data_IF_312098357187
#
_entry.id   IF_312098357187
#
_cell.length_a   1.000
_cell.length_b   1.000
_cell.length_c   1.000
_cell.angle_alpha   90.00
_cell.angle_beta   90.00
_cell.angle_gamma   90.00
#
_symmetry.space_group_name_H-M   'P 1'
#
loop_
_entity.id
_entity.type
_entity.pdbx_description
1 polymer ?
#
# COMPACT_ATOMS: atom_id res chain seq x y z
N UNK A 1 -32.00 -12.76 5.45
CA UNK A 1 -30.48 -13.99 5.85
C UNK A 1 -29.43 -12.91 4.96
N UNK A 2 -29.85 -11.94 4.30
CA UNK A 2 -29.40 -11.30 2.92
C UNK A 2 -28.39 -10.10 3.84
N UNK A 3 -27.83 -9.92 4.99
CA UNK A 3 -27.25 -8.93 5.60
C UNK A 3 -25.67 -9.68 6.34
N UNK A 4 -25.70 -11.22 6.31
CA UNK A 4 -24.66 -11.56 7.37
C UNK A 4 -23.49 -11.82 6.10
N UNK A 5 -23.68 -12.20 4.98
CA UNK A 5 -22.23 -12.28 3.67
C UNK A 5 -21.50 -11.08 3.63
N UNK A 6 -22.14 -9.71 3.30
CA UNK A 6 -21.21 -8.61 3.32
C UNK A 6 -19.88 -8.75 4.26
N UNK A 7 -20.05 -9.41 5.31
CA UNK A 7 -18.92 -9.58 6.27
C UNK A 7 -17.59 -10.30 6.42
N UNK A 8 -17.70 -11.47 5.15
CA UNK A 8 -16.52 -12.37 5.33
C UNK A 8 -15.54 -11.89 3.66
N UNK A 9 -16.11 -11.05 2.77
CA UNK A 9 -15.02 -10.80 2.02
C UNK A 9 -14.13 -9.78 2.59
N UNK A 10 -14.39 -9.01 3.50
CA UNK A 10 -13.42 -8.54 3.77
C UNK A 10 -12.16 -9.11 4.63
N UNK A 11 -11.75 -9.91 4.73
CA UNK A 11 -10.93 -11.16 6.06
C UNK A 11 -9.90 -11.35 5.15
N UNK A 12 -9.67 -11.27 3.91
CA UNK A 12 -8.83 -11.91 3.39
C UNK A 12 -7.70 -10.62 2.46
N UNK A 13 -8.39 -9.55 2.52
CA UNK A 13 -7.60 -8.13 2.39
C UNK A 13 -7.22 -8.07 4.32
N UNK A 14 -5.49 -7.97 4.20
CA UNK A 14 -5.23 -7.21 5.21
C UNK A 14 -6.37 -5.77 5.35
N UNK A 15 -6.87 -5.88 6.58
CA UNK A 15 -7.55 -4.31 7.06
C UNK A 15 -6.73 -3.10 5.94
N UNK A 16 -6.97 -2.58 5.13
CA UNK A 16 -6.43 -1.15 4.45
C UNK A 16 -6.01 0.01 5.62
N UNK A 17 -4.81 -0.18 5.90
CA UNK A 17 -4.42 0.18 7.24
C UNK A 17 -4.42 2.09 6.55
N UNK A 18 -5.11 2.70 6.26
CA UNK A 18 -6.07 3.77 5.63
C UNK A 18 -5.46 4.37 7.09
N UNK A 19 -5.21 5.34 7.15
CA UNK A 19 -5.28 6.49 8.27
C UNK A 19 -5.97 7.19 8.14
N UNK A 20 -7.29 7.19 9.29
CA UNK A 20 -8.07 8.32 9.50
C UNK A 20 -7.38 9.77 9.77
N UNK A 21 -7.56 10.68 8.94
CA UNK A 21 -7.50 12.04 8.93
C UNK A 21 -8.18 13.12 9.31
N UNK A 22 -8.79 13.79 10.15
CA UNK A 22 -9.74 15.02 10.36
C UNK A 22 -9.19 15.71 9.64
N UNK A 23 -9.95 16.41 9.00
CA UNK A 23 -9.71 17.96 7.92
C UNK A 23 -9.02 18.53 8.87
N UNK A 24 -7.95 19.47 8.15
CA UNK A 24 -6.91 20.39 8.88
C UNK A 24 -7.63 21.44 9.85
N UNK A 25 -7.79 21.90 10.58
CA UNK A 25 -8.18 23.33 11.36
C UNK A 25 -7.00 23.82 12.36
N UNK A 26 -7.93 25.28 12.54
CA UNK A 26 -6.68 25.77 13.61
C UNK A 26 -6.34 25.71 14.34
N UNK A 27 -5.00 25.08 14.52
CA UNK A 27 -4.57 24.52 15.90
C UNK A 27 -3.43 25.72 16.95
N UNK A 28 -3.45 25.58 18.32
CA UNK A 28 -2.73 26.47 18.81
C UNK A 28 -1.93 25.31 20.15
N UNK A 29 -0.78 25.74 19.59
CA UNK A 29 0.47 24.70 20.72
C UNK A 29 1.11 26.16 21.40
N UNK A 30 1.06 25.66 22.91
CA UNK A 30 1.48 26.29 23.88
C UNK A 30 2.88 25.97 24.59
N UNK A 31 3.76 26.77 24.69
CA UNK A 31 5.17 26.42 25.59
C UNK A 31 4.90 25.84 26.80
N UNK A 32 5.26 24.93 27.84
CA UNK A 32 5.40 24.40 28.55
C UNK A 32 5.18 25.43 29.84
N UNK A 33 5.57 26.63 29.75
CA UNK A 33 5.53 27.52 30.68
C UNK A 33 4.39 28.49 30.30
N UNK A 34 3.43 28.39 29.17
CA UNK A 34 2.54 29.09 28.77
C UNK A 34 2.83 30.78 28.74
N UNK A 35 4.27 30.79 28.40
CA UNK A 35 4.77 32.21 28.05
C UNK A 35 4.58 32.50 26.38
N UNK A 36 4.19 31.41 25.56
CA UNK A 36 5.00 31.71 23.97
C UNK A 36 3.66 30.96 23.65
N UNK A 37 3.21 30.83 22.47
CA UNK A 37 2.14 30.46 21.59
C UNK A 37 2.08 30.57 20.34
N UNK A 38 2.02 29.24 19.67
CA UNK A 38 1.94 29.45 18.03
C UNK A 38 0.74 29.04 17.38
N UNK A 39 -0.24 29.86 16.99
CA UNK A 39 -1.13 29.65 16.36
C UNK A 39 -1.14 29.31 14.46
N UNK A 40 -1.28 28.20 14.36
CA UNK A 40 -1.36 27.63 12.82
C UNK A 40 -2.86 27.26 12.23
N UNK A 41 -2.56 27.62 11.06
CA UNK A 41 -3.73 27.95 10.36
C UNK A 41 -3.57 27.47 9.13
N UNK A 42 -4.39 26.51 9.01
CA UNK A 42 -4.44 25.92 7.81
C UNK A 42 -4.63 26.47 6.16
N UNK A 43 -3.95 26.20 5.23
CA UNK A 43 -4.04 26.16 4.05
C UNK A 43 -5.82 25.77 3.51
N UNK A 44 -6.30 27.04 2.83
CA UNK A 44 -7.56 26.29 2.66
C UNK A 44 -7.37 25.30 1.14
N UNK A 45 -8.23 23.96 1.30
CA UNK A 45 -8.76 22.97 0.75
C UNK A 45 -9.69 23.52 -0.06
N UNK A 46 -10.06 23.09 -1.29
CA UNK A 46 -11.18 22.56 -1.60
C UNK A 46 -12.14 21.58 -1.51
N UNK A 47 -11.48 20.57 -1.28
CA UNK A 47 -11.89 19.71 -0.20
C UNK A 47 -10.81 18.78 -0.35
N UNK A 48 -10.73 17.57 0.56
CA UNK A 48 -9.94 16.59 0.76
C UNK A 48 -9.88 15.96 0.12
N UNK A 49 -11.24 15.35 -0.39
CA UNK A 49 -10.87 14.36 -2.52
C UNK A 49 -10.07 15.44 -3.60
N UNK A 50 -10.40 16.58 -3.56
CA UNK A 50 -9.50 17.17 -4.72
C UNK A 50 -8.10 17.40 -4.04
N UNK A 51 -7.55 17.35 -2.93
CA UNK A 51 -6.22 17.20 -2.41
C UNK A 51 -5.20 15.83 -3.23
N UNK A 52 -5.95 14.53 -2.87
CA UNK A 52 -6.00 13.37 -3.08
C UNK A 52 -5.59 13.27 -4.47
N UNK A 53 -6.73 13.56 -5.32
CA UNK A 53 -6.83 13.38 -6.87
C UNK A 53 -5.97 14.41 -7.56
N UNK A 54 -5.57 15.75 -7.50
CA UNK A 54 -4.47 16.79 -7.54
C UNK A 54 -2.85 15.98 -7.16
N UNK A 55 -2.96 15.59 -6.02
CA UNK A 55 -1.71 14.97 -6.13
C UNK A 55 -1.70 13.18 -6.57
N UNK A 56 -2.55 12.58 -6.90
CA UNK A 56 -2.21 11.64 -7.91
C UNK A 56 -1.99 12.21 -8.97
N UNK A 57 -2.39 12.92 -9.96
CA UNK A 57 -2.36 13.42 -10.56
C UNK A 57 -1.11 14.33 -10.67
N UNK A 58 -0.09 14.69 -10.27
CA UNK A 58 1.04 15.36 -9.61
C UNK A 58 0.69 17.15 -9.90
N UNK A 59 -0.26 17.36 -9.87
CA UNK A 59 -0.81 18.54 -9.47
C UNK A 59 -0.20 19.39 -8.34
N UNK A 60 0.00 20.35 -8.32
CA UNK A 60 0.48 21.29 -7.51
C UNK A 60 0.12 23.02 -6.99
N UNK A 61 -0.36 23.79 -6.44
CA UNK A 61 -0.59 23.01 -5.00
C UNK A 61 -2.09 22.19 -4.82
N UNK A 62 -1.50 21.14 -3.87
CA UNK A 62 -2.55 20.23 -4.24
C UNK A 62 -3.82 20.43 -3.91
N UNK A 63 -5.36 20.25 -4.16
CA UNK A 63 -6.22 20.80 -3.59
C UNK A 63 -6.64 22.38 -3.64
N UNK A 64 -6.14 23.10 -4.29
CA UNK A 64 -5.65 24.50 -4.43
C UNK A 64 -7.79 25.17 -4.45
N UNK A 65 -7.90 26.05 -4.02
CA UNK A 65 -9.57 26.29 -4.17
C UNK A 65 -8.91 27.79 -5.20
N UNK A 66 -9.48 27.99 -6.46
CA UNK A 66 -9.48 29.01 -7.22
C UNK A 66 -9.40 30.35 -6.70
N UNK A 67 -9.01 30.72 -6.75
CA UNK A 67 -8.19 32.56 -6.70
C UNK A 67 -7.98 32.61 -5.35
N UNK A 68 -7.41 31.22 -4.63
CA UNK A 68 -6.90 31.73 -2.95
C UNK A 68 -5.01 31.73 -3.57
N UNK A 69 -4.01 32.26 -2.90
CA UNK A 69 -2.70 32.60 -2.97
C UNK A 69 -1.78 31.88 -2.70
N UNK A 70 -2.56 31.85 -1.11
CA UNK A 70 -1.44 31.05 -0.09
C UNK A 70 -1.16 29.76 -0.61
N UNK A 71 0.04 29.47 -0.64
CA UNK A 71 0.62 27.83 -1.26
C UNK A 71 0.58 27.07 0.64
N UNK A 72 1.04 27.77 1.29
CA UNK A 72 1.13 27.20 2.71
C UNK A 72 -0.14 27.02 3.99
N UNK A 73 0.45 26.68 5.28
CA UNK A 73 -0.28 26.78 6.53
C UNK A 73 0.85 28.23 6.78
N UNK A 74 0.06 28.90 7.41
CA UNK A 74 0.55 29.98 8.11
C UNK A 74 0.65 30.17 9.97
N UNK A 75 1.78 30.59 10.10
CA UNK A 75 1.80 30.43 11.52
C UNK A 75 2.42 31.80 12.18
N UNK A 76 1.43 32.06 13.26
CA UNK A 76 1.59 33.37 14.47
C UNK A 76 2.06 32.74 15.11
N UNK A 77 3.27 33.11 15.91
CA UNK A 77 4.00 33.44 17.10
C UNK A 77 3.36 34.45 18.47
N UNK A 78 2.97 34.62 19.30
CA UNK A 78 2.74 34.76 20.04
C UNK A 78 3.38 35.05 21.69
N UNK A 79 4.19 35.98 22.11
CA UNK A 79 4.78 36.05 23.61
C UNK A 79 3.74 36.37 24.70
N UNK A 80 3.96 36.58 25.87
CA UNK A 80 2.87 36.90 27.05
C UNK A 80 3.64 37.92 27.80
N UNK A 81 3.18 39.00 27.31
CA UNK A 81 3.94 40.42 28.22
C UNK A 81 2.72 41.07 28.91
N UNK A 82 2.80 41.47 30.15
CA UNK A 82 1.92 41.80 31.14
C UNK A 82 0.64 41.43 31.07
N UNK A 83 0.67 40.02 31.06
CA UNK A 83 -0.72 39.20 30.48
C UNK A 83 -1.66 39.27 29.70
N UNK A 84 -1.06 40.00 28.52
CA UNK A 84 -1.38 40.14 26.97
C UNK A 84 -0.51 39.32 26.18
N UNK A 85 -1.41 38.55 24.62
CA UNK A 85 -0.21 38.17 24.01
C UNK A 85 0.03 39.40 23.04
N UNK A 86 1.41 39.42 22.41
CA UNK A 86 1.95 40.14 21.68
C UNK A 86 1.97 39.46 20.35
N UNK A 87 2.05 40.29 19.08
CA UNK A 87 2.77 39.26 18.09
C UNK A 87 4.19 39.13 18.01
N UNK A 88 4.87 38.40 18.09
CA UNK A 88 6.11 38.14 17.97
C UNK A 88 6.61 38.07 16.09
N UNK A 89 5.98 37.23 15.18
CA UNK A 89 6.02 37.37 13.87
C UNK A 89 5.00 36.29 13.86
N UNK A 90 4.51 36.36 11.97
CA UNK A 90 3.46 35.76 11.41
C UNK A 90 4.13 35.94 10.07
N UNK A 91 4.09 34.17 9.61
CA UNK A 91 5.03 33.86 8.68
C UNK A 91 3.95 32.87 7.95
N UNK A 92 4.03 32.46 6.85
CA UNK A 92 3.90 30.85 5.68
C UNK A 92 5.06 29.94 6.30
N UNK A 93 4.54 28.86 6.47
CA UNK A 93 5.03 27.72 7.31
C UNK A 93 5.63 27.11 5.97
N UNK A 94 6.41 25.82 5.83
CA UNK A 94 6.66 25.23 4.81
C UNK A 94 5.94 23.57 4.74
N UNK A 95 4.61 24.02 5.99
CA UNK A 95 4.27 22.70 5.89
C UNK A 95 3.03 22.88 4.53
N UNK A 96 2.88 22.17 3.87
CA UNK A 96 1.78 22.50 2.73
C UNK A 96 0.25 23.16 3.00
N UNK A 97 -0.05 21.99 4.04
CA UNK A 97 -1.37 22.39 4.38
C UNK A 97 -1.42 22.46 5.91
N UNK A 98 -1.00 21.60 6.91
CA UNK A 98 -0.63 22.10 8.10
C UNK A 98 0.32 21.28 8.63
N UNK A 99 1.08 21.03 9.57
CA UNK A 99 1.96 20.57 10.47
C UNK A 99 1.06 19.70 11.23
N UNK A 100 0.99 18.46 11.22
CA UNK A 100 0.82 17.53 12.11
C UNK A 100 0.95 17.47 13.80
N UNK A 101 1.87 17.98 13.90
CA UNK A 101 2.24 18.83 15.69
C UNK A 101 3.35 19.59 15.73
N UNK A 102 3.34 20.59 16.50
CA UNK A 102 4.34 21.29 16.97
C UNK A 102 4.52 21.69 17.95
N UNK A 103 6.17 22.49 18.58
CA UNK A 103 6.58 22.61 19.70
C UNK A 103 6.68 24.08 19.53
N UNK A 104 6.70 24.83 20.71
CA UNK A 104 7.35 26.15 20.74
C UNK A 104 7.89 26.39 22.29
N UNK A 105 9.62 27.30 21.83
CA UNK A 105 9.78 27.51 23.41
C UNK A 105 9.64 28.24 24.27
N UNK A 106 9.75 28.50 25.72
CA UNK A 106 9.01 29.26 26.80
C UNK A 106 9.60 30.62 25.90
N UNK A 107 10.80 30.64 25.81
CA UNK A 107 11.64 32.15 25.31
C UNK A 107 10.83 32.68 24.07
N UNK A 108 9.98 31.63 23.40
CA UNK A 108 9.51 32.13 21.65
C UNK A 108 10.70 31.97 20.92
N UNK A 109 11.94 32.31 21.47
CA UNK A 109 13.05 32.05 19.89
C UNK A 109 12.86 30.73 19.00
N UNK A 110 11.94 29.63 19.67
CA UNK A 110 12.20 28.66 18.54
C UNK A 110 10.96 27.70 18.29
N UNK A 111 10.65 27.07 17.00
CA UNK A 111 9.43 26.77 16.94
C UNK A 111 9.75 25.38 16.04
N UNK A 112 9.23 24.04 16.53
CA UNK A 112 9.50 23.09 15.49
C UNK A 112 8.35 22.63 15.30
N UNK A 113 8.06 22.38 13.45
CA UNK A 113 7.10 21.95 13.14
C UNK A 113 7.29 20.29 12.88
N UNK A 114 6.19 19.61 12.59
CA UNK A 114 6.28 17.94 12.68
C UNK A 114 5.97 17.88 11.39
N UNK A 115 5.90 16.93 10.26
CA UNK A 115 5.45 15.84 9.48
C UNK A 115 4.13 17.00 8.81
N UNK A 116 4.19 16.33 7.42
CA UNK A 116 2.66 17.24 6.67
C UNK A 116 1.53 16.83 7.06
N UNK A 117 0.48 17.16 7.19
CA UNK A 117 -1.11 16.53 7.06
C UNK A 117 -1.21 15.64 5.94
N UNK A 118 -1.20 14.42 6.39
CA UNK A 118 -1.74 13.20 5.20
C UNK A 118 -0.13 12.42 4.63
N UNK A 119 0.88 13.44 4.80
CA UNK A 119 2.26 12.70 4.36
C UNK A 119 3.83 12.74 5.44
N UNK A 120 2.96 12.04 6.65
CA UNK A 120 3.62 11.55 8.15
C UNK A 120 4.87 10.80 7.65
N UNK A 121 6.29 11.46 8.25
CA UNK A 121 7.42 10.86 7.75
C UNK A 121 7.63 10.51 6.45
N UNK A 122 6.88 11.42 5.69
CA UNK A 122 7.13 12.07 3.92
C UNK A 122 7.62 12.50 3.56
N UNK A 123 8.48 12.93 2.24
CA UNK A 123 8.63 14.37 1.81
C UNK A 123 9.69 15.29 2.96
N UNK A 124 10.16 16.78 2.23
CA UNK A 124 11.21 17.50 2.73
C UNK A 124 10.94 17.84 3.99
N UNK A 125 10.01 18.45 4.67
CA UNK A 125 9.16 18.86 5.82
C UNK A 125 8.54 18.27 7.06
N UNK A 126 9.73 16.90 7.39
CA UNK A 126 9.18 16.21 8.22
C UNK A 126 9.82 16.67 9.58
N UNK A 127 10.96 17.38 9.70
CA UNK A 127 10.71 18.07 10.99
C UNK A 127 11.30 19.99 10.01
N UNK A 128 10.26 20.68 11.04
CA UNK A 128 11.04 22.23 10.56
C UNK A 128 11.25 22.78 11.70
N UNK A 129 12.39 23.57 12.12
CA UNK A 129 12.71 24.18 13.04
C UNK A 129 12.76 25.72 12.35
N UNK A 130 12.34 26.88 12.69
CA UNK A 130 12.01 28.32 12.72
C UNK A 130 12.51 28.70 14.12
N UNK A 131 13.09 29.49 13.74
CA UNK A 131 14.21 30.55 14.63
C UNK A 131 13.30 32.28 15.02
N UNK A 132 13.92 32.84 16.18
CA UNK A 132 13.29 34.22 15.89
C UNK A 132 13.07 35.17 14.40
N UNK A 133 11.62 35.71 14.47
CA UNK A 133 11.66 36.26 13.30
C UNK A 133 10.69 35.14 12.55
N UNK A 134 10.29 33.39 12.95
CA UNK A 134 9.66 33.14 11.50
C UNK A 134 10.93 32.66 11.07
N UNK A 135 12.01 33.13 11.16
CA UNK A 135 13.18 32.89 9.76
C UNK A 135 13.16 31.16 9.99
N UNK A 136 13.29 30.28 8.82
CA UNK A 136 13.37 28.87 8.98
C UNK A 136 14.72 28.79 9.18
N UNK A 137 15.05 28.13 10.33
CA UNK A 137 16.85 27.49 10.59
C UNK A 137 17.07 26.11 9.35
N UNK A 138 16.33 25.16 9.47
CA UNK A 138 16.56 23.80 8.98
C UNK A 138 15.14 23.12 8.33
N UNK A 139 15.30 22.54 7.19
CA UNK A 139 14.26 21.80 7.32
C UNK A 139 14.84 20.42 7.22
N UNK A 140 14.37 19.49 7.69
CA UNK A 140 14.78 17.58 7.60
C UNK A 140 13.81 16.65 6.97
N UNK A 141 14.27 15.75 5.91
CA UNK A 141 13.83 14.74 5.61
C UNK A 141 13.73 13.85 6.73
N UNK A 142 13.19 12.60 6.85
CA UNK A 142 13.19 11.55 7.93
C UNK A 142 14.87 10.55 7.74
N UNK A 143 15.30 10.63 6.07
CA UNK A 143 16.87 10.24 6.37
C UNK A 143 17.97 11.28 6.65
N UNK A 144 17.31 12.00 6.77
CA UNK A 144 18.47 13.25 7.10
C UNK A 144 18.55 12.69 8.90
N UNK A 145 17.31 12.16 9.12
CA UNK A 145 17.41 11.66 11.09
C UNK A 145 17.77 10.01 11.11
N UNK A 146 17.50 9.45 10.34
CA UNK A 146 17.42 8.00 10.63
C UNK A 146 18.12 7.07 9.32
N UNK A 147 18.97 6.00 9.56
CA UNK A 147 19.65 5.34 8.37
C UNK A 147 19.02 4.39 7.46
N UNK A 148 19.02 4.03 6.70
CA UNK A 148 17.86 3.50 5.39
C UNK A 148 17.00 2.40 6.19
N UNK A 149 17.71 1.06 6.04
CA UNK A 149 17.12 0.18 6.58
C UNK A 149 16.27 0.51 8.20
N UNK A 150 16.61 1.56 8.80
CA UNK A 150 15.71 1.95 9.77
C UNK A 150 14.55 2.84 9.14
N UNK A 151 14.64 3.16 8.22
CA UNK A 151 13.16 3.45 7.30
C UNK A 151 12.78 2.84 6.84
N UNK A 152 13.43 1.85 6.68
CA UNK A 152 12.60 0.85 5.61
C UNK A 152 11.53 -0.30 6.89
N UNK A 153 12.57 -0.21 7.76
CA UNK A 153 11.55 -0.71 8.68
C UNK A 153 10.76 -0.36 9.29
N UNK A 154 10.05 1.23 9.28
CA UNK A 154 8.89 1.50 10.61
C UNK A 154 7.96 1.04 9.97
N UNK A 155 7.63 0.90 10.98
CA UNK A 155 5.42 0.86 11.03
C UNK A 155 5.32 1.41 9.54
N UNK A 156 4.01 1.23 8.86
CA UNK A 156 3.57 2.01 7.84
C UNK A 156 2.58 2.04 8.04
N UNK A 157 1.38 2.81 7.13
CA UNK A 157 0.25 2.77 6.65
C UNK A 157 0.18 2.93 5.20
N UNK A 158 -0.92 2.42 4.37
CA UNK A 158 -1.01 3.25 2.66
C UNK A 158 -0.18 4.55 2.59
N UNK A 159 -0.29 5.52 3.46
CA UNK A 159 0.44 7.01 3.38
C UNK A 159 1.23 7.79 4.25
N UNK A 160 1.46 6.88 5.10
CA UNK A 160 2.03 7.52 6.16
C UNK A 160 3.22 6.36 6.84
N UNK A 161 4.28 6.56 7.36
CA UNK A 161 5.31 5.98 8.06
C UNK A 161 5.00 6.83 10.09
N UNK A 162 4.59 5.61 10.32
CA UNK A 162 4.53 5.98 11.89
C UNK A 162 6.19 5.67 12.84
N UNK A 163 6.78 6.68 12.37
CA UNK A 163 7.94 6.97 13.12
C UNK A 163 8.70 7.72 14.06
N UNK A 164 7.59 8.15 14.76
CA UNK A 164 7.69 8.62 16.51
C UNK A 164 7.00 9.03 17.39
N UNK A 165 7.26 9.22 18.71
CA UNK A 165 6.15 9.45 19.66
C UNK A 165 6.43 11.14 19.71
N UNK A 166 4.88 11.54 20.83
CA UNK A 166 5.22 12.97 20.91
C UNK A 166 6.69 13.65 21.26
N UNK A 167 7.07 14.50 20.09
CA UNK A 167 8.00 15.13 20.30
C UNK A 167 8.32 15.95 21.94
N UNK A 168 9.49 16.73 22.16
CA UNK A 168 9.57 17.25 23.14
C UNK A 168 11.24 18.27 22.93
N UNK A 169 10.58 19.15 23.83
CA UNK A 169 11.72 20.24 23.91
C UNK A 169 12.89 20.02 25.35
N UNK A 170 14.06 19.60 25.09
CA UNK A 170 14.39 18.72 26.04
C UNK A 170 15.41 19.99 26.98
N UNK A 171 15.34 19.79 28.19
CA UNK A 171 15.63 20.45 29.91
C UNK A 171 16.54 21.46 29.32
N UNK A 172 17.41 21.25 28.55
CA UNK A 172 18.52 22.49 28.37
C UNK A 172 18.03 23.69 27.22
N UNK A 173 16.62 23.23 26.49
CA UNK A 173 16.62 24.25 26.00
C UNK A 173 16.83 24.83 24.64
N UNK A 174 17.81 23.79 23.80
CA UNK A 174 18.61 24.05 23.17
C UNK A 174 18.81 22.98 21.97
N UNK A 175 17.89 21.77 22.63
CA UNK A 175 17.44 20.36 21.64
C UNK A 175 15.73 20.34 21.88
N UNK A 176 15.93 19.57 20.59
CA UNK A 176 14.33 19.11 20.57
C UNK A 176 14.57 17.54 20.47
N UNK A 177 14.01 16.81 21.32
CA UNK A 177 13.92 15.58 21.56
C UNK A 177 12.94 14.63 20.94
N UNK A 178 13.27 13.55 20.27
CA UNK A 178 12.16 13.31 19.16
C UNK A 178 12.44 11.62 19.90
N UNK A 179 11.24 10.95 20.27
CA UNK A 179 11.39 9.30 20.39
C UNK A 179 11.12 9.12 19.12
N UNK A 180 12.36 8.31 18.08
CA UNK A 180 11.95 7.80 17.61
C UNK A 180 10.87 6.29 17.75
N UNK A 181 10.34 5.84 16.70
CA UNK A 181 10.06 4.25 17.27
C UNK A 181 10.73 3.18 16.99
N UNK A 182 11.05 2.04 18.06
CA UNK A 182 12.25 1.13 17.55
C UNK A 182 11.21 -0.05 16.97
N UNK A 183 11.42 -0.59 15.61
CA UNK A 183 10.98 -1.00 14.61
C UNK A 183 11.04 -2.71 15.11
N UNK A 184 10.02 -3.31 15.23
CA UNK A 184 9.02 -4.58 15.70
C UNK A 184 8.69 -5.45 15.02
N UNK A 185 8.60 -6.80 14.67
CA UNK A 185 7.78 -7.34 13.73
C UNK A 185 6.47 -7.47 14.19
N UNK A 186 5.93 -7.78 14.98
CA UNK A 186 4.95 -7.11 15.87
C UNK A 186 4.15 -6.16 16.56
N UNK A 187 3.74 -5.19 15.48
CA UNK A 187 3.05 -3.86 16.22
C UNK A 187 1.60 -4.35 16.48
N UNK A 188 1.26 -5.44 16.73
CA UNK A 188 -0.27 -6.02 16.79
C UNK A 188 -0.19 -6.00 18.39
N UNK A 189 0.43 -5.51 18.97
CA UNK A 189 0.00 -5.64 20.71
C UNK A 189 -0.20 -4.12 20.82
N UNK A 190 -1.22 -3.76 21.34
CA UNK A 190 -1.71 -2.61 22.01
C UNK A 190 -0.60 -2.22 22.85
N UNK A 191 0.39 -2.51 23.01
CA UNK A 191 1.86 -1.88 24.04
C UNK A 191 2.10 -0.82 22.76
N UNK A 192 2.30 0.36 23.93
CA UNK A 192 2.97 1.39 23.21
C UNK A 192 4.55 1.08 22.80
N UNK A 193 4.48 1.04 21.20
CA UNK A 193 5.98 0.82 20.83
C UNK A 193 7.30 1.59 21.68
N UNK A 194 8.22 0.55 21.85
CA UNK A 194 9.13 1.35 22.75
C UNK A 194 9.90 2.17 21.34
N UNK A 195 11.12 3.46 22.14
CA UNK A 195 11.13 4.53 21.87
C UNK A 195 13.07 4.56 21.72
N UNK A 196 13.72 5.62 21.19
CA UNK A 196 15.09 5.86 21.06
C UNK A 196 14.72 7.30 20.92
N UNK A 197 15.02 7.89 21.77
CA UNK A 197 15.10 10.06 21.02
C UNK A 197 16.67 9.78 20.36
N UNK A 198 16.56 10.96 19.28
CA UNK A 198 16.76 11.34 18.46
C UNK A 198 16.80 12.82 18.61
N UNK A 199 18.19 13.52 18.66
CA UNK A 199 18.14 15.17 19.04
C UNK A 199 18.26 16.00 18.06
N UNK A 200 17.68 16.83 17.49
CA UNK A 200 18.20 18.02 16.53
C UNK A 200 18.59 19.27 17.58
N UNK A 201 19.82 20.11 17.17
CA UNK A 201 19.89 21.26 18.00
C UNK A 201 19.01 22.60 17.39
N UNK A 202 18.63 23.30 17.99
CA UNK A 202 17.37 24.33 17.08
C UNK A 202 18.06 25.43 16.60
N UNK A 203 18.96 25.63 17.34
CA UNK A 203 20.02 26.94 16.73
C UNK A 203 20.53 26.51 15.19
N UNK A 204 20.62 25.65 14.97
CA UNK A 204 21.66 24.82 13.45
C UNK A 204 20.79 24.17 12.96
N UNK A 205 19.86 22.97 13.19
CA UNK A 205 19.12 22.22 12.75
C UNK A 205 20.36 21.14 12.63
N UNK A 206 21.46 20.86 13.85
CA UNK A 206 21.94 19.76 13.16
C UNK A 206 21.82 18.46 14.42
N UNK A 207 21.32 17.36 13.63
CA UNK A 207 21.04 15.87 13.81
C UNK A 207 22.14 15.86 14.96
N UNK A 208 22.29 15.43 16.05
CA UNK A 208 23.42 14.84 16.89
C UNK A 208 22.88 13.58 16.59
N UNK A 209 23.85 12.70 16.41
CA UNK A 209 23.75 10.86 16.29
C UNK A 209 23.24 10.55 17.30
N UNK A 210 22.47 10.10 17.58
CA UNK A 210 21.64 8.32 18.33
C UNK A 210 23.11 7.69 19.16
N UNK A 211 23.30 7.35 19.70
CA UNK A 211 24.43 6.65 20.69
C UNK A 211 24.26 5.54 21.57
N UNK A 212 24.82 4.60 21.65
CA UNK A 212 24.82 4.06 23.16
C UNK A 212 24.11 2.98 23.09
N UNK A 213 23.78 1.73 23.52
CA UNK A 213 23.48 0.25 23.49
C UNK A 213 22.12 -0.03 23.59
N UNK A 214 21.12 1.20 23.93
CA UNK A 214 19.57 1.26 23.34
C UNK A 214 19.21 1.56 21.98
N UNK A 215 20.29 2.56 21.58
CA UNK A 215 20.44 2.69 19.82
C UNK A 215 20.75 1.78 19.12
N UNK A 216 22.02 0.65 19.72
CA UNK A 216 22.61 -0.10 18.93
C UNK A 216 21.94 -1.23 19.06
N UNK A 217 20.85 -1.30 19.67
CA UNK A 217 19.71 -2.54 19.70
C UNK A 217 18.56 -1.97 18.80
N UNK A 218 18.17 -0.70 18.82
CA UNK A 218 17.42 -0.17 18.21
C UNK A 218 17.94 -0.66 16.33
N UNK A 219 18.99 -0.28 16.21
CA UNK A 219 19.36 -0.43 14.87
C UNK A 219 19.50 -2.04 14.39
N UNK A 220 20.21 -2.94 15.43
CA UNK A 220 20.04 -4.51 15.04
C UNK A 220 18.51 -5.04 14.90
N UNK A 221 17.59 -3.99 15.55
CA UNK A 221 16.46 -4.83 15.06
C UNK A 221 15.68 -4.57 13.94
N UNK A 222 16.13 -2.49 13.77
CA UNK A 222 15.80 -2.47 12.46
C UNK A 222 16.18 -3.28 11.35
N UNK A 223 17.31 -3.48 11.27
CA UNK A 223 17.91 -4.28 10.11
C UNK A 223 17.43 -5.65 9.88
N UNK A 224 17.21 -6.51 10.99
CA UNK A 224 16.30 -7.17 11.01
C UNK A 224 15.04 -7.46 10.43
N UNK A 225 14.16 -6.23 10.59
CA UNK A 225 13.07 -5.88 10.35
C UNK A 225 13.03 -5.53 8.41
N UNK A 226 13.70 -5.10 8.60
CA UNK A 226 14.55 -4.46 6.93
C UNK A 226 14.38 -5.60 6.30
N UNK A 227 15.27 -6.75 6.69
CA UNK A 227 15.75 -7.63 5.80
C UNK A 227 14.76 -8.78 5.77
N UNK A 228 13.95 -9.12 6.89
CA UNK A 228 12.88 -9.78 6.63
C UNK A 228 11.29 -9.31 5.67
N UNK A 229 11.45 -7.88 5.36
CA UNK A 229 10.27 -7.18 4.69
C UNK A 229 11.10 -6.78 3.56
N UNK A 230 12.11 -6.72 3.01
CA UNK A 230 12.79 -7.75 1.69
C UNK A 230 12.54 -9.13 1.43
N UNK A 231 12.93 -9.85 2.29
CA UNK A 231 12.80 -11.25 1.85
C UNK A 231 10.93 -11.43 1.31
N UNK A 232 9.97 -10.92 2.00
CA UNK A 232 9.15 -10.94 2.13
C UNK A 232 8.26 -10.64 0.57
N UNK A 233 8.88 -9.14 0.62
CA UNK A 233 9.00 -8.52 -0.65
C UNK A 233 8.82 -9.28 -2.02
N UNK A 234 10.07 -10.07 -1.94
CA UNK A 234 10.68 -10.52 -2.90
C UNK A 234 10.07 -12.12 -3.37
N UNK A 235 9.91 -12.57 -1.97
CA UNK A 235 8.91 -13.65 -1.91
C UNK A 235 7.16 -13.43 -2.93
N UNK A 236 6.99 -12.47 -2.75
CA UNK A 236 5.97 -11.70 -3.07
C UNK A 236 5.78 -11.50 -4.70
N UNK A 237 6.80 -10.45 -4.79
CA UNK A 237 7.12 -10.28 -6.22
C UNK A 237 7.44 -11.67 -6.72
N UNK A 238 8.30 -12.55 -6.78
CA UNK A 238 8.49 -14.12 -6.91
C UNK A 238 6.98 -14.94 -7.40
N UNK A 239 6.02 -14.73 -6.44
CA UNK A 239 5.18 -15.65 -6.44
C UNK A 239 3.86 -14.94 -7.35
N UNK A 240 3.98 -13.90 -7.45
CA UNK A 240 3.62 -12.88 -8.77
C UNK A 240 3.73 -13.06 -10.37
N UNK A 241 5.22 -13.35 -9.87
CA UNK A 241 5.88 -13.68 -11.63
C UNK A 241 5.30 -14.95 -11.59
N UNK A 242 5.62 -15.88 -10.63
CA UNK A 242 5.09 -17.01 -11.33
C UNK A 242 4.35 -17.26 -11.81
N UNK A 243 4.29 -19.25 -12.96
CA UNK A 243 3.46 -19.62 -13.60
C UNK A 243 2.09 -20.28 -12.71
N UNK A 244 0.94 -19.99 -12.91
CA UNK A 244 -0.04 -20.15 -11.82
C UNK A 244 -0.55 -21.15 -12.26
N UNK A 245 -0.52 -22.05 -11.49
CA UNK A 245 -0.94 -23.80 -11.11
C UNK A 245 -2.37 -23.95 -10.53
N UNK A 246 -3.09 -24.76 -10.69
CA UNK A 246 -4.44 -25.10 -10.18
C UNK A 246 -3.89 -25.90 -8.68
N UNK A 247 -4.24 -24.84 -7.54
CA UNK A 247 -4.71 -25.60 -5.92
C UNK A 247 -4.51 -27.02 -6.23
N UNK A 248 -3.68 -27.64 -5.61
CA UNK A 248 -3.31 -29.05 -5.50
C UNK A 248 -4.60 -29.62 -4.19
N UNK A 249 -4.66 -28.73 -3.36
CA UNK A 249 -6.26 -28.95 -2.40
C UNK A 249 -7.56 -28.49 -2.82
N UNK A 250 -8.59 -29.24 -2.70
CA UNK A 250 -9.78 -28.83 -3.03
C UNK A 250 -10.42 -27.59 -2.27
N UNK A 251 -9.70 -27.18 -1.62
CA UNK A 251 -10.13 -26.32 -0.41
C UNK A 251 -10.61 -24.67 -1.26
N UNK A 252 -12.01 -24.42 -0.88
CA UNK A 252 -12.36 -23.06 -1.73
C UNK A 252 -11.80 -22.16 -1.61
N UNK A 253 -11.21 -21.46 -0.44
CA UNK A 253 -10.93 -20.23 -0.60
C UNK A 253 -9.03 -19.81 -1.43
N UNK A 254 -8.55 -20.91 -1.68
CA UNK A 254 -7.19 -21.17 -2.51
C UNK A 254 -8.05 -21.10 -4.07
N UNK A 255 -9.26 -22.13 -4.24
CA UNK A 255 -9.52 -22.14 -5.76
C UNK A 255 -10.35 -20.38 -5.84
N UNK A 256 -10.70 -19.92 -4.87
CA UNK A 256 -11.29 -18.65 -5.60
C UNK A 256 -9.90 -17.43 -5.95
N UNK A 257 -9.03 -17.81 -5.13
CA UNK A 257 -7.70 -17.22 -5.15
C UNK A 257 -7.22 -17.32 -6.40
N UNK A 258 -6.87 -18.76 -7.06
CA UNK A 258 -6.44 -19.71 -8.00
C UNK A 258 -7.69 -18.84 -9.15
N UNK A 259 -8.99 -18.98 -9.50
CA UNK A 259 -10.17 -18.51 -10.56
C UNK A 259 -9.34 -16.99 -10.88
N UNK A 260 -9.30 -16.37 -9.58
CA UNK A 260 -9.72 -14.61 -9.98
C UNK A 260 -8.19 -14.24 -10.45
N UNK A 261 -6.87 -14.49 -10.34
CA UNK A 261 -5.86 -14.59 -10.71
C UNK A 261 -5.44 -14.99 -12.16
N UNK A 262 -6.37 -16.46 -12.36
CA UNK A 262 -6.54 -16.81 -13.77
C UNK A 262 -7.33 -16.05 -14.64
N UNK A 263 -8.10 -15.25 -14.29
CA UNK A 263 -9.38 -14.61 -14.88
C UNK A 263 -8.26 -12.81 -15.49
N UNK A 264 -7.50 -12.46 -14.65
CA UNK A 264 -6.16 -11.78 -14.47
C UNK A 264 -5.07 -11.70 -15.86
N UNK A 265 -4.98 -13.09 -16.00
CA UNK A 265 -4.06 -13.64 -16.74
C UNK A 265 -4.49 -14.14 -18.31
N UNK A 266 -5.62 -14.36 -18.37
CA UNK A 266 -6.20 -15.08 -19.80
C UNK A 266 -7.12 -13.81 -20.26
N UNK A 267 -8.03 -13.52 -19.31
CA UNK A 267 -9.52 -12.64 -20.03
C UNK A 267 -9.22 -11.13 -20.72
N UNK A 268 -9.38 -10.69 -21.78
CA UNK A 268 -8.89 -9.45 -22.55
C UNK A 268 -9.46 -8.75 -21.79
N UNK A 269 -10.46 -8.48 -20.99
CA UNK A 269 -10.98 -7.43 -20.41
C UNK A 269 -10.71 -6.95 -18.70
N UNK A 270 -9.46 -7.65 -18.40
CA UNK A 270 -8.85 -7.72 -17.16
C UNK A 270 -8.63 -6.41 -16.87
N UNK A 271 -7.99 -4.89 -17.10
CA UNK A 271 -7.98 -4.29 -17.02
C UNK A 271 -9.06 -3.40 -16.23
N UNK A 272 -10.46 -3.71 -16.82
CA UNK A 272 -12.02 -3.08 -16.92
C UNK A 272 -12.70 -3.86 -15.84
N UNK A 273 -12.31 -4.87 -16.36
CA UNK A 273 -13.38 -5.80 -15.28
C UNK A 273 -12.81 -6.48 -13.97
N UNK A 274 -13.41 -7.56 -13.46
CA UNK A 274 -13.20 -7.97 -12.18
C UNK A 274 -13.85 -10.00 -12.57
N UNK A 275 -13.85 -10.80 -12.17
CA UNK A 275 -14.44 -12.05 -12.73
C UNK A 275 -15.21 -12.24 -11.09
N UNK A 276 -16.53 -12.54 -11.56
CA UNK A 276 -17.72 -13.50 -10.95
C UNK A 276 -17.07 -15.09 -10.19
N UNK A 277 -16.82 -15.03 -9.52
CA UNK A 277 -15.42 -16.53 -9.12
C UNK A 277 -16.82 -17.96 -8.51
N UNK A 278 -16.97 -18.65 -8.51
CA UNK A 278 -17.59 -19.72 -7.89
C UNK A 278 -17.26 -21.21 -7.68
N UNK A 279 -17.11 -21.38 -7.17
CA UNK A 279 -16.65 -22.90 -6.30
C UNK A 279 -17.71 -24.09 -5.79
N UNK A 280 -17.99 -24.77 -7.20
CA UNK A 280 -18.86 -26.17 -6.54
C UNK A 280 -17.79 -27.29 -5.50
N UNK A 281 -18.95 -26.71 -4.52
CA UNK A 281 -18.38 -27.72 -3.51
C UNK A 281 -17.89 -29.87 -3.70
N UNK A 282 -17.32 -30.29 -2.90
CA UNK A 282 -17.64 -31.64 -2.48
C UNK A 282 -19.14 -32.10 -2.42
N UNK A 283 -19.15 -33.06 -3.01
CA UNK A 283 -20.66 -33.67 -2.28
C UNK A 283 -21.00 -33.98 -0.90
N UNK A 284 -19.82 -34.42 -0.42
CA UNK A 284 -19.70 -34.63 1.46
C UNK A 284 -19.72 -33.76 2.05
N UNK A 285 -19.77 -32.16 1.63
CA UNK A 285 -19.24 -30.68 1.94
C UNK A 285 -20.75 -30.87 3.18
N UNK A 286 -20.54 -29.84 4.11
CA UNK A 286 -21.73 -29.62 4.73
C UNK A 286 -22.34 -28.25 4.05
N UNK A 287 -21.63 -27.67 3.26
CA UNK A 287 -22.26 -26.56 2.72
C UNK A 287 -22.27 -27.11 0.69
N UNK A 288 -21.94 -28.14 0.61
CA UNK A 288 -22.46 -28.56 -0.96
C UNK A 288 -23.63 -28.01 -1.49
N UNK A 289 -25.07 -28.19 -0.91
CA UNK A 289 -26.58 -28.03 -1.05
C UNK A 289 -26.34 -26.27 -1.52
N UNK A 290 -26.15 -25.27 -0.63
CA UNK A 290 -25.51 -24.03 -0.63
C UNK A 290 -24.85 -23.97 -1.89
N UNK A 291 -23.39 -24.45 -1.92
CA UNK A 291 -23.37 -24.23 -3.63
C UNK A 291 -23.26 -24.53 -5.21
N UNK A 292 -24.46 -25.46 -5.03
CA UNK A 292 -24.99 -25.80 -6.05
C UNK A 292 -26.09 -24.17 -6.60
N UNK A 293 -26.37 -24.18 -5.64
CA UNK A 293 -27.18 -22.63 -5.64
C UNK A 293 -26.64 -21.49 -6.57
N UNK A 294 -25.49 -21.23 -5.37
CA UNK A 294 -24.63 -20.22 -6.33
C UNK A 294 -23.64 -20.73 -7.33
N UNK A 295 -23.97 -21.70 -8.31
CA UNK A 295 -23.66 -22.23 -9.15
C UNK A 295 -25.09 -21.69 -10.42
N UNK A 296 -26.03 -22.06 -9.91
CA UNK A 296 -27.05 -21.52 -11.02
C UNK A 296 -27.21 -19.96 -10.85
N UNK A 297 -27.06 -19.28 -9.59
CA UNK A 297 -27.42 -17.63 -9.17
C UNK A 297 -25.99 -17.51 -10.48
N UNK A 298 -24.81 -17.46 -10.45
CA UNK A 298 -23.43 -17.04 -10.92
C UNK A 298 -23.65 -17.45 -12.63
N UNK A 299 -24.95 -18.14 -13.00
CA UNK A 299 -25.61 -18.08 -14.31
C UNK A 299 -26.35 -17.27 -14.84
N UNK A 300 -27.55 -16.79 -13.84
CA UNK A 300 -28.74 -16.67 -13.71
C UNK A 300 -28.52 -15.23 -13.78
N UNK A 301 -27.69 -14.53 -12.72
CA UNK A 301 -27.73 -13.16 -12.61
C UNK A 301 -26.40 -12.47 -13.26
N UNK A 302 -25.85 -13.66 -14.45
CA UNK A 302 -24.75 -12.91 -15.21
C UNK A 302 -25.36 -11.73 -16.29
N UNK A 303 -24.68 -10.72 -16.39
CA UNK A 303 -25.15 -9.49 -17.21
C UNK A 303 -24.17 -9.47 -18.43
N UNK A 304 -23.93 -8.65 -18.91
CA UNK A 304 -23.28 -8.33 -20.43
C UNK A 304 -22.05 -8.02 -19.98
N UNK A 305 -20.87 -7.83 -20.03
CA UNK A 305 -19.27 -7.74 -19.89
C UNK A 305 -18.50 -8.44 -18.78
N UNK A 306 -19.43 -9.16 -17.75
CA UNK A 306 -19.35 -10.51 -16.85
C UNK A 306 -18.33 -11.27 -17.27
N UNK A 307 -17.41 -11.43 -16.44
CA UNK A 307 -16.40 -12.89 -16.62
C UNK A 307 -16.99 -13.93 -15.80
N UNK A 308 -17.64 -14.89 -15.83
CA UNK A 308 -17.96 -16.00 -14.45
C UNK A 308 -17.05 -16.90 -14.79
N UNK A 309 -16.39 -17.60 -13.89
CA UNK A 309 -15.15 -18.37 -13.17
C UNK A 309 -15.97 -19.29 -12.33
N UNK A 310 -16.13 -20.41 -13.19
CA UNK A 310 -16.72 -21.58 -12.28
C UNK A 310 -15.56 -22.86 -11.95
N UNK A 311 -15.18 -23.63 -10.85
CA UNK A 311 -14.76 -24.60 -10.65
C UNK A 311 -15.33 -25.54 -9.93
N UNK A 312 -15.21 -27.06 -9.93
CA UNK A 312 -15.41 -28.34 -8.92
C UNK A 312 -14.24 -29.39 -9.21
N UNK A 313 -13.26 -28.59 -8.37
CA UNK A 313 -12.41 -29.34 -8.50
C UNK A 313 -12.37 -30.91 -7.54
N UNK A 314 -13.49 -31.36 -6.84
CA UNK A 314 -13.57 -32.47 -6.83
C UNK A 314 -14.64 -33.19 -7.42
N UNK A 315 -15.29 -32.57 -8.06
CA UNK A 315 -16.55 -33.51 -8.88
C UNK A 315 -16.91 -32.40 -10.42
N UNK A 316 -16.16 -32.49 -11.20
CA UNK A 316 -16.52 -31.79 -12.35
C UNK A 316 -17.64 -32.15 -13.30
N UNK A 317 -17.87 -33.63 -12.98
CA UNK A 317 -19.44 -34.00 -13.51
C UNK A 317 -20.36 -33.57 -13.32
N UNK A 318 -20.78 -33.45 -11.75
CA UNK A 318 -21.59 -32.65 -10.94
C UNK A 318 -21.83 -30.94 -11.48
N UNK A 319 -20.48 -30.65 -11.76
CA UNK A 319 -20.89 -29.46 -11.96
C UNK A 319 -21.38 -28.95 -13.53
N UNK A 320 -20.90 -30.48 -14.44
CA UNK A 320 -21.90 -30.21 -15.83
C UNK A 320 -23.11 -30.68 -15.64
N UNK A 321 -23.67 -31.59 -14.39
CA UNK A 321 -24.74 -31.55 -14.74
C UNK A 321 -26.04 -30.28 -14.11
N UNK A 322 -25.13 -29.62 -13.29
CA UNK A 322 -25.77 -28.78 -12.74
C UNK A 322 -26.04 -27.71 -13.75
N UNK A 323 -24.94 -27.48 -15.09
CA UNK A 323 -24.67 -26.33 -15.79
C UNK A 323 -25.66 -26.93 -16.85
N UNK A 324 -26.30 -28.20 -17.54
CA UNK A 324 -26.75 -28.98 -18.12
C UNK A 324 -28.50 -28.52 -17.75
N UNK A 325 -28.85 -28.59 -16.72
CA UNK A 325 -30.17 -28.21 -15.56
C UNK A 325 -30.71 -26.95 -15.87
N UNK A 326 -29.64 -25.89 -15.69
CA UNK A 326 -30.02 -24.60 -15.65
C UNK A 326 -29.83 -23.57 -16.90
N UNK A 327 -29.25 -24.27 -18.14
CA UNK A 327 -29.03 -24.53 -19.24
C UNK A 327 -30.52 -24.31 -19.94
N UNK A 328 -31.10 -25.04 -19.82
CA UNK A 328 -32.53 -25.68 -20.04
C UNK A 328 -33.48 -24.73 -19.41
N UNK A 329 -33.50 -24.11 -18.57
CA UNK A 329 -34.14 -22.89 -17.95
C UNK A 329 -33.77 -21.80 -18.54
N UNK A 330 -32.35 -21.42 -19.00
CA UNK A 330 -32.53 -19.70 -19.40
C UNK A 330 -33.12 -19.55 -20.79
N UNK A 331 -33.39 -18.75 -20.83
CA UNK A 331 -33.85 -18.24 -22.35
C UNK A 331 -33.19 -17.76 -22.97
N UNK A 332 -32.89 -18.25 -24.72
CA UNK A 332 -32.18 -18.08 -25.96
C UNK A 332 -31.46 -16.87 -25.70
N UNK A 333 -30.31 -16.86 -25.92
CA UNK A 333 -29.31 -15.06 -25.93
C UNK A 333 -29.11 -14.44 -24.53
N UNK A 334 -29.90 -15.45 -23.12
CA UNK A 334 -29.38 -14.41 -21.96
C UNK A 334 -28.19 -14.13 -21.40
N UNK A 335 -27.61 -15.25 -21.85
CA UNK A 335 -25.83 -14.74 -21.59
C UNK A 335 -25.48 -14.45 -22.68
N UNK A 336 -25.92 -13.49 -23.37
CA UNK A 336 -25.00 -12.81 -24.89
C UNK A 336 -24.12 -11.52 -24.00
N UNK A 337 -22.80 -12.14 -24.73
CA UNK A 337 -21.84 -10.93 -23.88
C UNK A 337 -21.25 -11.49 -22.58
N UNK A 338 -21.16 -12.45 -22.02
CA UNK A 338 -21.19 -12.89 -20.87
C UNK A 338 -19.86 -14.14 -21.31
N UNK A 339 -18.92 -14.16 -20.55
CA UNK A 339 -17.55 -15.02 -20.97
C UNK A 339 -17.68 -15.99 -19.94
N UNK A 340 -18.06 -17.14 -20.04
CA UNK A 340 -18.06 -18.26 -18.73
C UNK A 340 -16.46 -19.60 -19.22
N UNK A 341 -16.01 -19.28 -17.94
CA UNK A 341 -14.68 -19.95 -18.05
C UNK A 341 -14.95 -21.49 -16.89
N UNK A 342 -14.92 -22.42 -17.31
CA UNK A 342 -15.48 -23.41 -16.18
C UNK A 342 -13.72 -24.09 -16.37
N UNK A 343 -13.28 -23.89 -15.25
CA UNK A 343 -12.00 -24.81 -14.86
C UNK A 343 -11.93 -26.14 -14.40
N UNK A 344 -12.27 -26.84 -15.01
CA UNK A 344 -12.39 -27.94 -15.37
C UNK A 344 -11.79 -29.28 -16.28
N UNK A 345 -11.97 -30.47 -16.30
CA UNK A 345 -11.15 -31.41 -17.10
C UNK A 345 -11.60 -31.19 -18.84
N UNK A 346 -11.15 -30.82 -19.52
CA UNK A 346 -11.23 -31.14 -21.17
C UNK A 346 -12.65 -32.03 -21.67
N UNK A 347 -13.47 -32.80 -21.49
CA UNK A 347 -14.58 -33.38 -21.26
C UNK A 347 -15.62 -33.05 -20.79
N UNK A 348 -15.34 -32.38 -19.37
CA UNK A 348 -16.79 -32.07 -18.83
C UNK A 348 -16.52 -30.32 -19.54
N UNK A 349 -15.63 -29.59 -19.93
CA UNK A 349 -15.53 -28.08 -20.74
C UNK A 349 -16.69 -28.59 -21.90
N UNK A 350 -16.20 -29.83 -22.46
CA UNK A 350 -17.38 -29.79 -24.07
C UNK A 350 -18.22 -30.32 -23.67
N UNK A 351 -19.12 -30.82 -22.05
CA UNK A 351 -20.14 -31.05 -22.12
C UNK A 351 -21.06 -29.68 -21.76
N UNK A 352 -20.24 -28.41 -20.51
CA UNK A 352 -20.72 -27.50 -20.42
C UNK A 352 -20.70 -26.38 -21.69
N UNK A 353 -19.81 -26.26 -22.44
CA UNK A 353 -20.01 -25.67 -23.85
C UNK A 353 -21.37 -26.11 -24.36
N UNK A 354 -21.29 -27.06 -25.12
CA UNK A 354 -22.24 -27.43 -25.53
C UNK A 354 -23.74 -26.95 -24.75
N UNK A 355 -23.83 -27.44 -23.49
CA UNK A 355 -25.24 -27.25 -22.73
C UNK A 355 -25.43 -25.69 -23.04
N UNK A 356 -24.73 -24.76 -23.19
CA UNK A 356 -24.68 -23.16 -22.91
C UNK A 356 -24.55 -22.55 -23.98
N UNK A 357 -24.78 -23.50 -25.05
CA UNK A 357 -24.78 -22.79 -26.78
C UNK A 357 -26.08 -22.00 -27.14
N UNK A 358 -26.90 -22.45 -26.91
CA UNK A 358 -28.21 -21.75 -26.89
C UNK A 358 -28.11 -20.06 -26.24
N UNK A 359 -27.81 -20.15 -24.91
CA UNK A 359 -27.72 -18.84 -23.98
C UNK A 359 -27.02 -17.96 -24.31
N UNK A 360 -26.11 -17.92 -25.74
CA UNK A 360 -25.36 -17.11 -26.33
C UNK A 360 -24.09 -16.89 -25.47
N UNK A 361 -23.46 -17.43 -24.35
CA UNK A 361 -22.47 -17.15 -23.58
C UNK A 361 -21.40 -17.73 -24.47
N UNK A 362 -19.98 -17.13 -24.04
CA UNK A 362 -18.62 -17.37 -24.68
C UNK A 362 -17.73 -18.44 -23.95
N UNK A 363 -17.73 -19.66 -23.64
CA UNK A 363 -17.40 -20.71 -23.18
C UNK A 363 -16.15 -20.97 -23.02
N UNK A 364 -14.83 -20.12 -22.35
CA UNK A 364 -13.70 -20.32 -22.76
C UNK A 364 -12.74 -21.28 -22.29
N UNK A 365 -12.15 -21.95 -22.98
CA UNK A 365 -11.54 -23.20 -22.17
C UNK A 365 -9.67 -22.84 -21.26
N UNK A 366 -10.31 -23.40 -20.32
CA UNK A 366 -8.74 -23.02 -19.54
C UNK A 366 -7.79 -24.59 -19.42
N UNK A 367 -7.11 -24.97 -19.59
CA UNK A 367 -5.81 -25.59 -19.28
C UNK A 367 -5.81 -25.74 -18.29
N UNK A 368 -6.20 -26.53 -17.27
CA UNK A 368 -5.80 -27.04 -15.71
C UNK A 368 -4.51 -27.55 -15.71
N UNK A 369 -3.98 -28.53 -16.92
CA UNK A 369 -2.27 -29.02 -16.65
C UNK A 369 -1.29 -28.11 -17.17
N UNK A 370 -2.02 -26.78 -17.89
CA UNK A 370 -0.66 -26.51 -18.14
C UNK A 370 -0.66 -24.89 -17.11
N UNK A 371 0.65 -24.39 -16.45
CA UNK A 371 0.83 -23.62 -16.17
C UNK A 371 0.46 -22.43 -16.87
N UNK A 372 -0.20 -21.47 -16.55
CA UNK A 372 -0.89 -20.31 -17.06
C UNK A 372 0.04 -19.07 -16.34
N UNK A 373 1.31 -18.50 -17.43
CA UNK A 373 2.12 -17.39 -17.17
C UNK A 373 1.91 -16.40 -16.98
N UNK A 374 2.45 -15.21 -16.15
CA UNK A 374 1.14 -13.94 -15.91
C UNK A 374 1.54 -12.65 -17.45
N UNK A 375 1.18 -12.12 -16.92
CA UNK A 375 0.90 -11.28 -18.37
C UNK A 375 2.25 -10.30 -18.24
N UNK A 376 2.72 -9.90 -19.64
CA UNK A 376 3.92 -9.12 -19.22
C UNK A 376 3.66 -7.93 -19.38
N UNK A 377 2.27 -7.86 -19.26
CA UNK A 377 1.74 -6.21 -19.39
C UNK A 377 1.62 -5.99 -17.71
N UNK A 378 1.16 -6.52 -16.68
CA UNK A 378 1.50 -6.52 -15.57
C UNK A 378 2.28 -6.99 -14.87
N UNK A 379 3.53 -7.09 -15.19
CA UNK A 379 4.47 -7.60 -15.03
C UNK A 379 5.15 -6.21 -14.93
N UNK A 380 5.18 -5.54 -15.87
CA UNK A 380 5.58 -4.01 -16.38
C UNK A 380 4.91 -3.04 -15.49
N UNK A 381 3.38 -3.03 -15.32
CA UNK A 381 2.69 -2.31 -14.48
C UNK A 381 3.12 -2.13 -12.80
N UNK A 382 3.34 -3.66 -12.48
CA UNK A 382 3.53 -3.92 -11.18
C UNK A 382 5.01 -2.97 -10.76
N UNK A 383 5.85 -3.50 -11.79
CA UNK A 383 7.38 -2.79 -11.83
C UNK A 383 7.23 -1.07 -11.79
N UNK A 384 6.66 -0.34 -12.98
CA UNK A 384 6.79 1.01 -12.47
C UNK A 384 5.65 1.16 -11.42
N UNK A 385 4.85 0.95 -10.80
CA UNK A 385 4.03 1.22 -9.84
C UNK A 385 5.08 0.85 -8.45
N UNK A 386 5.79 -0.05 -8.86
CA UNK A 386 6.78 -0.14 -7.36
C UNK A 386 8.01 1.01 -7.60
N UNK A 387 8.17 1.59 -8.57
CA UNK A 387 9.12 2.92 -8.75
C UNK A 387 8.37 4.58 -8.90
N UNK A 388 7.03 4.63 -8.79
CA UNK A 388 5.97 5.38 -8.43
C UNK A 388 5.69 5.38 -7.51
N UNK A 389 5.98 4.76 -6.12
CA UNK A 389 6.06 5.63 -5.08
C UNK A 389 7.52 6.58 -4.55
N UNK A 390 8.10 7.43 -4.86
CA UNK A 390 8.91 8.37 -5.14
C UNK A 390 9.95 7.71 -4.75
N UNK A 391 11.25 7.99 -6.26
CA UNK A 391 12.10 7.54 -6.31
C UNK A 391 13.24 7.68 -4.63
N UNK A 392 14.21 6.59 -4.92
CA UNK A 392 14.97 6.53 -3.63
C UNK A 392 15.16 8.20 -3.80
N UNK A 393 16.24 8.34 -2.74
CA UNK A 393 16.77 9.71 -2.88
C UNK A 393 17.86 9.45 -3.72
N UNK A 394 18.00 9.81 -4.72
CA UNK A 394 19.12 9.82 -5.77
C UNK A 394 20.54 10.74 -5.20
N UNK A 395 21.10 9.96 -4.87
CA UNK A 395 22.77 10.73 -5.07
C UNK A 395 23.47 9.25 -5.90
N UNK A 396 23.89 9.61 -7.36
CA UNK A 396 24.32 9.03 -8.36
C UNK A 396 23.37 7.93 -8.40
N UNK A 397 22.16 7.51 -9.39
CA UNK A 397 21.47 6.64 -10.12
C UNK A 397 21.70 6.38 -11.37
N UNK A 398 22.91 7.07 -11.51
CA UNK A 398 23.62 6.73 -13.41
C UNK A 398 24.70 4.98 -12.87
N UNK A 399 25.64 5.02 -11.48
CA UNK A 399 26.75 4.19 -11.24
C UNK A 399 26.00 3.02 -11.18
N UNK A 400 25.14 2.98 -9.92
CA UNK A 400 24.32 1.89 -9.41
C UNK A 400 22.99 0.94 -10.20
N UNK A 401 22.73 1.88 -11.29
CA UNK A 401 21.94 1.63 -12.44
C UNK A 401 23.21 0.15 -13.56
N UNK A 402 24.12 1.07 -13.57
CA UNK A 402 25.04 0.31 -14.19
C UNK A 402 25.17 -0.69 -13.70
N UNK A 403 26.12 -1.19 -12.32
CA UNK A 403 26.54 -2.12 -11.68
C UNK A 403 24.83 -3.25 -11.44
N UNK A 404 23.82 -2.39 -11.41
CA UNK A 404 22.79 -3.75 -11.57
C UNK A 404 22.92 -4.10 -12.96
N UNK A 405 22.58 -3.43 -14.21
CA UNK A 405 22.63 -3.99 -15.39
C UNK A 405 24.00 -5.04 -15.60
N UNK A 406 25.29 -4.72 -15.13
CA UNK A 406 26.51 -5.57 -15.12
C UNK A 406 26.55 -6.84 -14.34
N UNK A 407 25.66 -6.53 -13.25
CA UNK A 407 25.24 -7.72 -12.45
C UNK A 407 24.35 -9.03 -12.87
N UNK A 408 23.51 -8.61 -13.62
CA UNK A 408 22.50 -8.82 -13.99
C UNK A 408 22.90 -9.93 -15.52
N UNK A 409 23.91 -9.00 -16.04
CA UNK A 409 24.64 -10.00 -17.34
C UNK A 409 25.52 -10.56 -17.06
N UNK A 410 26.16 -10.53 -16.18
CA UNK A 410 26.98 -11.57 -15.43
C UNK A 410 26.26 -13.08 -14.44
N UNK A 411 25.16 -12.51 -14.37
CA UNK A 411 24.24 -13.70 -13.61
C UNK A 411 23.75 -14.60 -15.37
N UNK A 412 23.11 -13.50 -16.42
CA UNK A 412 22.63 -14.24 -17.05
C UNK A 412 23.73 -15.22 -17.86
N UNK A 413 25.59 -14.72 -18.03
CA UNK A 413 26.37 -15.47 -18.67
C UNK A 413 26.60 -16.65 -17.73
N UNK A 414 26.49 -16.58 -16.88
CA UNK A 414 26.60 -17.46 -15.56
C UNK A 414 25.56 -18.55 -15.91
N UNK A 415 24.54 -18.03 -16.01
CA UNK A 415 22.94 -19.19 -16.20
C UNK A 415 23.18 -19.46 -18.15
N UNK A 416 23.99 -18.95 -18.50
CA UNK A 416 23.62 -19.58 -19.83
C UNK A 416 25.35 -20.70 -20.35
N UNK A 417 25.74 -20.83 -19.23
CA UNK A 417 27.46 -21.62 -18.99
C UNK A 417 27.11 -22.86 -18.59
N UNK A 418 25.76 -22.33 -17.38
CA UNK A 418 25.51 -23.88 -16.84
C UNK A 418 24.48 -24.77 -17.58
N UNK A 419 23.58 -24.16 -18.67
CA UNK A 419 22.67 -24.68 -19.48
C UNK A 419 23.58 -25.48 -20.29
N UNK A 420 24.29 -24.83 -20.72
CA UNK A 420 25.32 -25.47 -22.10
C UNK A 420 26.04 -26.93 -21.30
N UNK A 421 26.16 -27.13 -19.95
CA UNK A 421 26.88 -27.94 -19.71
C UNK A 421 26.06 -29.19 -19.13
N UNK A 422 24.85 -28.48 -18.76
CA UNK A 422 24.11 -29.58 -18.98
C UNK A 422 23.61 -30.39 -20.37
N UNK A 423 23.35 -29.71 -21.14
CA UNK A 423 23.22 -30.32 -22.57
C UNK A 423 24.50 -30.95 -22.84
N UNK A 424 25.79 -31.16 -22.34
CA UNK A 424 26.80 -31.83 -22.85
C UNK A 424 27.05 -33.11 -22.23
N UNK A 425 25.95 -33.10 -21.19
CA UNK A 425 26.09 -34.24 -19.87
C UNK A 425 25.24 -35.39 -20.65
N UNK A 426 24.51 -35.11 -21.42
CA UNK A 426 23.85 -35.99 -21.99
C UNK A 426 23.72 -36.97 -23.21
N UNK A 427 24.20 -38.20 -22.83
CA UNK A 427 24.99 -39.22 -24.07
C UNK A 427 23.36 -39.46 -24.65
N UNK A 428 23.19 -39.55 -25.93
CA UNK A 428 21.94 -40.03 -26.54
C UNK A 428 22.35 -41.93 -26.24
#
# INVERSE_FOLDING_TARGET
MRWLMMLVAVALAAPALADTWMSPTRAVYTSPKKTSRLIVEPRALESQLAYFEDKSAGKEPAGQRAGETKRTARGVLERRVGGRWITQWEVPLANEVAPVDALVSDDGQHVVTFDNWHSMGLGENVVVIYGAGGQQVRSLRLDDLLPPDYLEALPRSVSSLHWRREARLARDGRHVAIPVVVPEEESRSDARPRTVDVSVDLATGAVVPPSGAAWDRALTAATRVARDRRAWQAAQRAAFAAPLSPPAQPGEPAWHGYLRELFYRVDPAWREGFPKTTVLRSPGAKDYAPSVTWVREALREAEEGDAVMLAAPAAPERLVAIVEEEARTLPAGKLRGVRVYPAVPPAAFAAIRSALATSGAEVVAVDLAAPVPQRPERLAERTAASFGGAPPPSHDGAAEQAAVADALADSMEALAAEVAKESAATPR
#
